data_IF_821518618810
#
_entry.id   IF_821518618810
#
_cell.length_a   1.000
_cell.length_b   1.000
_cell.length_c   1.000
_cell.angle_alpha   90.00
_cell.angle_beta   90.00
_cell.angle_gamma   90.00
#
_symmetry.space_group_name_H-M   'P 1'
#
loop_
_entity.id
_entity.type
_entity.pdbx_description
1 polymer ?
#
# COMPACT_ATOMS: atom_id res chain seq x y z
N UNK A 1 -6.76 -10.51 -17.45
CA UNK A 1 -6.15 -10.05 -16.50
C UNK A 1 -5.80 -10.37 -15.00
N UNK A 2 -5.12 -9.48 -14.44
CA UNK A 2 -5.40 -9.74 -13.06
C UNK A 2 -5.89 -8.57 -12.83
N UNK A 3 -7.20 -8.79 -11.97
CA UNK A 3 -8.18 -7.90 -11.67
C UNK A 3 -6.79 -6.31 -10.64
N UNK A 4 -7.85 -5.70 -10.39
CA UNK A 4 -7.51 -4.78 -9.18
C UNK A 4 -7.84 -5.18 -7.56
N UNK A 5 -6.37 -5.15 -7.21
CA UNK A 5 -7.05 -5.60 -5.52
C UNK A 5 -6.41 -4.45 -4.56
N UNK A 6 -6.86 -3.57 -4.17
CA UNK A 6 -6.65 -2.83 -2.89
C UNK A 6 -5.89 -3.02 -2.13
N UNK A 7 -4.34 -3.37 -2.29
CA UNK A 7 -3.48 -3.46 -0.96
C UNK A 7 -2.03 -2.92 -0.71
N UNK A 8 -1.98 -2.50 0.49
CA UNK A 8 -0.53 -2.13 1.15
C UNK A 8 0.65 -3.47 1.15
N UNK A 9 1.50 -2.89 0.10
CA UNK A 9 2.75 -4.15 0.58
C UNK A 9 3.55 -4.13 1.61
N UNK A 10 3.43 -4.80 2.58
CA UNK A 10 4.10 -4.36 3.83
C UNK A 10 5.30 -4.80 3.90
N UNK A 11 5.69 -6.25 2.98
CA UNK A 11 7.05 -6.77 2.83
C UNK A 11 6.82 -7.64 1.50
N UNK A 12 8.22 -8.43 1.42
CA UNK A 12 8.75 -9.52 0.69
C UNK A 12 9.26 -10.32 0.99
N UNK A 13 8.74 -11.79 1.11
CA UNK A 13 9.65 -12.92 1.96
C UNK A 13 10.67 -13.13 0.77
N UNK A 14 11.51 -13.18 0.27
CA UNK A 14 12.84 -13.87 0.13
C UNK A 14 13.35 -15.39 0.69
N UNK A 15 13.29 -16.32 0.03
CA UNK A 15 13.53 -17.58 0.23
C UNK A 15 12.72 -17.97 1.12
N UNK A 16 12.62 -19.27 2.06
CA UNK A 16 11.65 -20.50 2.89
C UNK A 16 12.66 -19.99 4.76
N UNK A 17 13.98 -19.80 4.79
CA UNK A 17 14.36 -19.42 6.16
C UNK A 17 13.05 -18.70 6.81
N UNK A 18 13.05 -19.39 8.18
CA UNK A 18 11.92 -19.43 9.68
C UNK A 18 10.69 -18.98 8.70
N UNK A 19 10.29 -19.13 7.76
CA UNK A 19 8.56 -19.04 6.98
C UNK A 19 8.09 -19.71 7.77
N UNK A 20 7.92 -20.42 8.67
CA UNK A 20 6.82 -21.14 9.72
C UNK A 20 6.49 -20.06 10.58
N UNK A 21 8.01 -19.73 11.34
CA UNK A 21 7.89 -19.06 12.62
C UNK A 21 7.30 -17.26 12.35
N UNK A 22 7.88 -17.25 11.20
CA UNK A 22 7.34 -15.75 10.58
C UNK A 22 5.62 -15.99 10.15
N UNK A 23 4.70 -17.48 9.66
CA UNK A 23 3.69 -17.27 9.44
C UNK A 23 2.88 -17.81 10.94
N UNK A 24 3.34 -18.05 12.21
CA UNK A 24 2.62 -18.23 13.22
C UNK A 24 2.53 -17.18 13.68
N UNK A 25 3.66 -16.06 13.62
CA UNK A 25 3.31 -14.85 14.47
C UNK A 25 2.59 -13.67 13.25
N UNK A 26 2.49 -14.18 12.16
CA UNK A 26 1.36 -13.12 11.63
C UNK A 26 0.00 -13.41 12.04
N UNK A 27 0.22 -15.27 12.03
CA UNK A 27 -1.75 -15.49 12.35
C UNK A 27 -1.91 -14.96 13.97
N UNK A 28 -0.90 -14.39 14.86
CA UNK A 28 -1.20 -13.93 15.95
C UNK A 28 -1.50 -12.30 15.95
N UNK A 29 -1.16 -12.08 15.19
CA UNK A 29 -1.52 -10.46 14.84
C UNK A 29 -2.99 -10.23 14.84
N UNK A 30 -3.68 -9.07 15.30
CA UNK A 30 -4.73 -8.61 15.49
C UNK A 30 -4.77 -7.83 14.24
N UNK A 31 -5.04 -6.79 12.89
CA UNK A 31 -5.49 -5.75 12.33
C UNK A 31 -6.41 -5.58 12.29
N UNK A 32 -7.47 -4.32 12.91
CA UNK A 32 -8.42 -3.94 12.75
C UNK A 32 -7.79 -2.84 12.18
N UNK A 33 -8.31 -2.61 10.59
CA UNK A 33 -8.16 -1.75 9.18
C UNK A 33 -9.00 -0.82 9.78
N UNK A 34 -8.21 0.68 9.74
CA UNK A 34 -8.83 2.09 9.98
C UNK A 34 -9.11 2.15 8.80
N UNK A 35 -10.26 2.97 8.58
CA UNK A 35 -10.97 3.91 7.84
C UNK A 35 -10.12 4.96 7.66
N UNK A 36 -9.78 4.75 6.19
CA UNK A 36 -8.63 5.88 6.00
C UNK A 36 -9.32 6.81 4.47
N UNK A 37 -9.54 8.04 4.82
CA UNK A 37 -10.32 9.27 3.91
C UNK A 37 -9.01 9.42 2.75
N UNK A 38 -8.94 9.34 1.71
CA UNK A 38 -8.65 9.27 0.51
C UNK A 38 -8.62 10.62 0.18
N UNK A 39 -7.74 12.06 0.88
CA UNK A 39 -7.52 13.08 -0.15
C UNK A 39 -7.32 13.56 -1.50
N UNK A 40 -6.53 12.62 -1.63
CA UNK A 40 -5.69 12.86 -3.26
C UNK A 40 -4.74 11.63 -3.43
N UNK A 41 -4.32 11.92 -4.91
CA UNK A 41 -3.48 10.69 -5.72
C UNK A 41 -2.48 11.44 -5.89
N UNK A 42 -1.28 10.34 -5.86
CA UNK A 42 -0.02 11.02 -6.41
C UNK A 42 0.33 10.13 -8.08
N UNK A 43 1.41 11.05 -8.84
CA UNK A 43 1.66 10.60 -10.14
C UNK A 43 3.09 10.63 -9.73
N UNK A 44 3.69 9.18 -9.85
CA UNK A 44 5.23 8.83 -8.90
C UNK A 44 6.19 8.15 -9.53
N UNK A 45 7.25 8.73 -9.64
CA UNK A 45 8.27 8.25 -10.58
C UNK A 45 8.76 6.81 -9.74
N UNK A 46 9.68 5.89 -9.92
CA UNK A 46 9.90 4.85 -9.66
C UNK A 46 11.79 4.69 -10.24
N UNK A 47 12.46 4.91 -9.42
CA UNK A 47 14.04 4.79 -10.12
C UNK A 47 15.01 3.79 -9.52
N UNK A 48 14.90 2.79 -10.21
CA UNK A 48 15.79 1.24 -9.78
C UNK A 48 17.05 2.01 -9.70
N UNK A 49 17.68 1.81 -8.22
CA UNK A 49 19.47 1.89 -8.32
C UNK A 49 20.31 0.78 -7.56
N UNK A 50 21.18 0.62 -7.39
CA UNK A 50 22.28 -0.16 -6.49
C UNK A 50 21.71 -0.42 -5.14
N UNK A 51 21.37 0.79 -4.39
CA UNK A 51 20.80 1.09 -3.19
C UNK A 51 19.51 0.55 -2.68
N UNK A 52 18.60 0.03 -4.17
CA UNK A 52 17.45 0.01 -3.63
C UNK A 52 16.44 0.60 -4.91
N UNK A 53 15.09 0.69 -5.01
CA UNK A 53 14.09 1.86 -5.43
C UNK A 53 13.66 3.14 -5.03
N UNK A 54 14.46 4.70 -5.88
CA UNK A 54 13.82 5.96 -4.93
C UNK A 54 12.68 6.35 -5.41
N UNK A 55 11.89 6.28 -4.85
CA UNK A 55 10.32 6.98 -5.51
C UNK A 55 10.48 8.59 -4.98
N UNK A 56 10.19 9.11 -6.23
CA UNK A 56 9.73 10.69 -6.26
C UNK A 56 8.34 11.10 -6.41
N UNK A 57 7.40 12.06 -5.68
CA UNK A 57 6.52 12.37 -6.31
C UNK A 57 6.86 13.66 -7.64
N UNK A 58 6.12 13.35 -8.59
CA UNK A 58 5.91 13.93 -9.97
C UNK A 58 4.49 15.30 -10.03
N UNK A 59 3.62 14.88 -9.13
CA UNK A 59 2.14 15.39 -9.46
C UNK A 59 1.57 15.08 -8.03
N UNK A 60 0.77 15.94 -7.68
CA UNK A 60 -0.31 15.42 -6.17
C UNK A 60 -1.39 16.08 -7.52
N UNK A 61 -2.73 15.24 -7.31
CA UNK A 61 -3.89 15.36 -7.51
C UNK A 61 -5.52 15.42 -6.40
N UNK A 62 -5.09 16.35 -5.88
CA UNK A 62 -6.14 16.35 -4.51
C UNK A 62 -7.83 16.46 -5.45
N UNK A 63 -8.83 15.40 -4.35
CA UNK A 63 -9.88 14.91 -4.62
C UNK A 63 -10.85 15.80 -3.99
N UNK A 64 -11.39 16.51 -5.32
CA UNK A 64 -12.79 17.55 -5.12
C UNK A 64 -13.85 17.00 -4.05
N UNK A 65 -13.58 17.72 -2.85
CA UNK A 65 -14.91 17.41 -1.92
C UNK A 65 -16.16 17.34 -2.98
N UNK A 66 -17.25 16.47 -2.80
CA UNK A 66 -18.27 15.91 -3.61
C UNK A 66 -18.88 16.16 -2.24
N UNK A 67 -19.70 16.87 -2.13
CA UNK A 67 -20.79 17.13 -1.15
C UNK A 67 -22.26 16.07 -1.84
N UNK A 68 -22.22 14.78 -0.54
CA UNK A 68 -22.92 13.76 -0.80
C UNK A 68 -24.35 14.73 -0.83
N UNK A 69 -25.31 15.60 -1.52
CA UNK A 69 -26.51 15.51 -1.10
C UNK A 69 -27.07 14.58 -0.38
N UNK A 70 -27.47 15.20 0.96
CA UNK A 70 -28.18 14.05 1.97
C UNK A 70 -30.13 13.83 0.99
N UNK A 71 -30.46 12.87 0.67
CA UNK A 71 -31.58 12.77 0.14
C UNK A 71 -32.48 12.41 1.60
#
# INVERSE_FOLDING_TARGET
SRGFHPHLTLGRVKGKRNLKSLLTRMESLTFESPLVQVSQFNLMSSVLRASGSTYSILKTFPFQHVETADH
#
